data_IF_538453362777
#
_entry.id   IF_538453362777
#
_cell.length_a   1.000
_cell.length_b   1.000
_cell.length_c   1.000
_cell.angle_alpha   90.00
_cell.angle_beta   90.00
_cell.angle_gamma   90.00
#
_symmetry.space_group_name_H-M   'P 1'
#
loop_
_entity.id
_entity.type
_entity.pdbx_description
1 polymer ?
#
# COMPACT_ATOMS: atom_id res chain seq x y z
N UNK A 1 21.20 4.80 3.51
CA UNK A 1 21.62 3.33 3.44
C UNK A 1 22.12 2.59 2.28
N UNK A 2 23.72 1.73 1.68
CA UNK A 2 22.97 0.64 1.08
C UNK A 2 23.81 -0.79 1.58
N UNK A 3 23.68 -1.74 0.70
CA UNK A 3 23.48 -3.04 1.30
C UNK A 3 25.01 -3.39 1.62
N UNK A 4 25.90 -2.33 0.54
CA UNK A 4 27.63 -2.76 1.01
C UNK A 4 27.78 -2.56 2.87
N UNK A 5 27.25 -0.97 2.75
CA UNK A 5 27.58 -0.80 4.05
C UNK A 5 26.71 -1.67 5.48
N UNK A 6 25.98 -2.14 4.67
CA UNK A 6 25.07 -3.26 6.26
C UNK A 6 26.07 -4.24 6.59
N UNK A 7 26.03 -4.67 5.38
CA UNK A 7 27.31 -6.15 5.16
C UNK A 7 28.57 -5.80 5.99
N UNK A 8 28.96 -4.38 6.15
CA UNK A 8 29.98 -4.00 7.13
C UNK A 8 30.23 -4.04 8.37
N UNK A 9 28.63 -3.43 8.75
CA UNK A 9 27.85 -3.97 10.09
C UNK A 9 27.80 -5.08 10.63
N UNK A 10 27.49 -5.75 9.46
CA UNK A 10 27.09 -7.59 10.04
C UNK A 10 28.34 -8.28 10.58
N UNK A 11 29.51 -7.86 9.80
CA UNK A 11 31.43 -8.32 9.96
C UNK A 11 31.55 -8.14 10.83
N UNK A 12 31.13 -6.34 11.44
CA UNK A 12 32.24 -5.78 12.41
C UNK A 12 31.01 -6.08 13.57
N UNK A 13 29.95 -6.87 13.69
CA UNK A 13 28.81 -6.88 14.46
C UNK A 13 28.55 -5.57 15.50
N UNK A 14 28.64 -4.93 14.44
CA UNK A 14 28.42 -3.70 15.30
C UNK A 14 27.38 -2.80 15.08
N UNK A 15 26.40 -2.33 16.24
CA UNK A 15 25.34 -1.89 16.68
C UNK A 15 24.83 -1.01 15.88
N UNK A 16 24.12 0.16 15.24
CA UNK A 16 24.05 1.20 14.71
C UNK A 16 22.79 1.78 14.69
N UNK A 17 22.90 3.17 15.36
CA UNK A 17 21.57 4.50 15.49
C UNK A 17 20.79 4.54 13.58
N UNK A 18 19.90 4.33 13.17
CA UNK A 18 19.39 4.78 12.31
C UNK A 18 18.03 5.29 12.21
N UNK A 19 17.78 6.27 10.99
CA UNK A 19 16.21 6.33 10.99
C UNK A 19 15.45 5.29 10.03
N UNK A 20 14.74 4.79 10.34
CA UNK A 20 13.50 4.25 9.40
C UNK A 20 12.47 4.48 9.21
N UNK A 21 12.32 4.58 7.98
CA UNK A 21 11.24 5.46 7.02
C UNK A 21 10.46 4.43 6.85
N UNK A 22 10.41 3.43 7.38
CA UNK A 22 8.82 2.64 7.10
C UNK A 22 8.11 2.07 8.44
N UNK A 23 7.63 1.28 8.22
CA UNK A 23 6.22 1.11 8.65
C UNK A 23 5.31 2.03 9.77
N UNK A 24 4.67 1.68 10.88
CA UNK A 24 3.97 2.47 11.92
C UNK A 24 4.34 3.46 12.55
N UNK A 25 5.45 3.82 12.58
CA UNK A 25 6.41 5.09 12.87
C UNK A 25 7.42 5.35 12.01
N UNK A 26 7.47 5.87 11.05
CA UNK A 26 8.54 6.27 9.73
C UNK A 26 9.34 7.38 10.35
N UNK A 27 10.35 7.37 10.23
CA UNK A 27 11.63 8.43 10.45
C UNK A 27 11.97 8.30 12.12
N UNK A 28 11.47 7.03 12.99
CA UNK A 28 11.96 7.14 14.39
C UNK A 28 13.43 6.19 14.25
N UNK A 29 13.92 7.05 14.94
CA UNK A 29 15.07 6.43 15.61
C UNK A 29 15.67 5.00 16.70
N UNK A 30 16.56 4.08 15.72
CA UNK A 30 16.18 2.92 16.50
C UNK A 30 17.50 2.47 16.44
N UNK A 31 18.20 1.51 17.52
CA UNK A 31 19.38 1.14 17.54
C UNK A 31 18.69 0.12 17.42
N UNK A 32 19.96 -0.92 15.98
CA UNK A 32 19.76 -2.09 15.18
C UNK A 32 21.20 -2.89 15.53
N UNK A 33 20.77 -4.28 15.25
CA UNK A 33 22.36 -4.70 15.30
C UNK A 33 21.70 -5.82 14.10
N UNK A 34 22.19 -5.55 12.90
CA UNK A 34 22.03 -6.45 11.75
C UNK A 34 22.90 -7.82 12.10
N UNK A 35 22.17 -8.82 11.65
CA UNK A 35 22.02 -9.80 11.75
C UNK A 35 22.47 -10.66 10.00
N UNK A 36 22.02 -10.39 9.26
CA UNK A 36 21.57 -10.89 7.58
C UNK A 36 21.10 -10.12 6.64
N UNK A 37 21.39 -9.95 5.31
CA UNK A 37 20.86 -9.48 4.43
C UNK A 37 19.82 -10.67 3.93
N UNK A 38 18.58 -10.34 3.34
CA UNK A 38 17.37 -10.94 3.37
C UNK A 38 16.93 -10.54 1.87
N UNK A 39 16.62 -11.24 0.90
CA UNK A 39 16.47 -11.14 -0.79
C UNK A 39 16.89 -10.12 -1.51
N UNK A 40 18.18 -9.27 -0.95
CA UNK A 40 19.11 -8.57 -1.40
C UNK A 40 18.68 -7.46 -1.68
N UNK A 41 17.18 -6.84 -0.80
CA UNK A 41 16.98 -5.75 -0.27
C UNK A 41 16.47 -5.61 1.10
N UNK A 42 16.74 -6.38 1.91
CA UNK A 42 15.84 -6.16 3.99
C UNK A 42 17.24 -6.45 3.97
N UNK A 43 17.26 -5.95 5.31
CA UNK A 43 18.15 -6.95 6.49
C UNK A 43 17.43 -7.29 7.84
N UNK A 44 17.90 -8.46 7.55
CA UNK A 44 17.23 -8.95 9.23
C UNK A 44 18.37 -8.36 10.66
N UNK A 45 17.60 -7.90 11.38
CA UNK A 45 17.94 -7.32 12.13
C UNK A 45 17.73 -7.28 13.88
N UNK A 46 18.40 -7.07 14.88
CA UNK A 46 17.75 -7.01 16.21
C UNK A 46 17.77 -5.48 16.38
N UNK A 47 16.13 -5.46 16.42
CA UNK A 47 15.91 -4.09 17.02
C UNK A 47 15.61 -3.96 18.16
N UNK A 48 16.50 -3.07 19.58
CA UNK A 48 16.75 -2.56 20.54
C UNK A 48 15.64 -1.90 21.33
N UNK A 49 14.95 -1.16 20.29
CA UNK A 49 13.89 -0.10 20.43
C UNK A 49 12.66 -0.94 20.87
N UNK A 50 12.29 -2.20 20.36
CA UNK A 50 11.12 -3.07 20.47
C UNK A 50 11.73 -4.35 21.25
N UNK A 51 13.04 -4.47 21.48
CA UNK A 51 13.50 -5.67 22.26
C UNK A 51 13.18 -7.06 21.08
N UNK A 52 13.05 -7.30 20.30
CA UNK A 52 12.94 -7.82 18.77
C UNK A 52 13.37 -8.22 17.76
N UNK A 53 13.75 -9.24 16.73
CA UNK A 53 14.09 -9.54 15.45
C UNK A 53 13.64 -9.03 14.51
N UNK A 54 13.91 -8.73 13.75
CA UNK A 54 12.86 -7.93 12.74
C UNK A 54 13.34 -7.74 11.75
N UNK A 55 12.71 -7.70 10.36
CA UNK A 55 13.28 -7.10 8.97
C UNK A 55 12.90 -5.94 8.25
N UNK A 56 14.03 -4.69 8.18
CA UNK A 56 13.54 -3.66 7.51
C UNK A 56 14.53 -3.33 6.13
N UNK A 57 13.58 -2.76 5.31
CA UNK A 57 14.61 -1.85 3.92
C UNK A 57 15.15 -1.76 4.00
N UNK A 58 16.39 -1.91 3.47
CA UNK A 58 18.25 -1.25 3.42
C UNK A 58 17.65 -0.01 2.53
N UNK A 59 16.66 0.33 1.65
CA UNK A 59 16.57 1.96 0.95
C UNK A 59 15.84 2.66 2.25
N UNK A 60 15.22 2.50 3.11
CA UNK A 60 14.52 2.66 4.38
C UNK A 60 15.25 3.33 5.68
N UNK A 61 16.37 2.80 5.68
CA UNK A 61 17.37 2.99 6.82
C UNK A 61 18.65 4.08 6.09
N UNK A 62 18.37 5.30 7.11
CA UNK A 62 19.79 6.49 7.45
C UNK A 62 20.10 6.30 8.45
N UNK A 63 21.55 6.60 7.77
CA UNK A 63 22.24 6.49 9.70
C UNK A 63 21.81 7.63 10.59
N UNK A 64 21.69 7.77 11.50
CA UNK A 64 21.62 8.79 12.73
C UNK A 64 22.80 9.25 13.73
N UNK A 65 23.07 10.10 13.84
CA UNK A 65 24.15 10.30 15.01
C UNK A 65 23.34 10.51 16.51
N UNK A 66 23.71 10.68 17.65
CA UNK A 66 23.61 10.79 18.92
C UNK A 66 23.18 12.32 18.76
N UNK A 67 23.81 12.87 18.53
CA UNK A 67 23.99 14.72 18.60
C UNK A 67 22.76 15.20 17.84
N UNK A 68 22.64 14.39 16.99
CA UNK A 68 21.59 14.56 15.69
C UNK A 68 19.75 14.84 16.64
N UNK A 69 19.88 16.03 16.88
CA UNK A 69 18.73 16.46 17.44
C UNK A 69 17.33 16.81 16.58
N UNK A 70 18.22 16.72 15.49
CA UNK A 70 17.21 17.62 13.88
C UNK A 70 16.48 16.36 13.60
N UNK A 71 14.64 16.25 14.29
CA UNK A 71 13.86 15.72 14.40
C UNK A 71 13.72 14.26 15.14
N UNK A 72 13.34 14.87 16.45
CA UNK A 72 13.34 13.91 17.30
C UNK A 72 11.15 14.11 16.95
N UNK A 73 10.74 13.27 16.30
CA UNK A 73 9.76 13.42 16.17
C UNK A 73 8.65 14.19 15.89
N UNK A 74 9.22 14.95 14.58
CA UNK A 74 7.50 14.84 13.64
C UNK A 74 7.35 13.41 13.38
N UNK A 75 6.52 12.63 13.98
CA UNK A 75 5.76 12.25 13.76
C UNK A 75 4.26 12.46 13.11
N UNK A 76 4.56 13.20 11.56
CA UNK A 76 3.26 12.76 11.10
C UNK A 76 3.00 11.94 10.80
N UNK A 77 2.17 11.85 11.85
CA UNK A 77 1.11 10.58 12.08
C UNK A 77 0.52 10.75 10.42
N UNK A 78 0.63 9.40 9.76
CA UNK A 78 0.41 9.42 8.76
C UNK A 78 -1.01 9.77 8.78
N UNK A 79 -1.14 10.63 8.24
CA UNK A 79 -2.71 11.82 7.70
C UNK A 79 -3.68 10.63 7.09
N UNK A 80 -4.51 10.69 8.34
CA UNK A 80 -5.62 9.66 8.45
C UNK A 80 -6.16 9.42 6.75
N UNK A 81 -5.84 8.44 6.16
CA UNK A 81 -6.04 8.22 5.15
C UNK A 81 -7.82 8.75 4.63
N UNK A 82 -7.46 9.78 3.91
CA UNK A 82 -9.01 10.58 3.93
C UNK A 82 -10.26 9.67 3.67
N UNK A 83 -10.66 9.43 4.76
CA UNK A 83 -11.88 8.56 5.04
C UNK A 83 -12.95 8.70 3.87
N UNK A 84 -13.32 7.45 2.63
CA UNK A 84 -14.02 7.70 2.05
C UNK A 84 -15.07 6.80 2.36
N UNK A 85 -16.69 7.05 2.14
CA UNK A 85 -17.91 6.59 2.33
C UNK A 85 -18.02 6.11 1.30
N UNK A 86 -18.03 6.58 0.09
CA UNK A 86 -18.43 5.72 -1.32
C UNK A 86 -17.49 6.38 -2.43
N UNK A 87 -17.33 5.39 -3.67
CA UNK A 87 -16.41 5.33 -4.76
C UNK A 87 -17.18 6.84 -5.45
N UNK A 88 -18.36 7.44 -5.42
CA UNK A 88 -18.17 8.79 -5.83
C UNK A 88 -17.49 9.98 -4.85
N UNK A 89 -17.40 9.86 -3.53
CA UNK A 89 -16.70 10.55 -3.16
C UNK A 89 -14.73 10.59 -3.31
N UNK A 90 -14.54 9.30 -3.74
CA UNK A 90 -13.26 8.64 -4.11
C UNK A 90 -12.83 9.72 -5.70
N UNK A 91 -13.55 8.77 -6.60
CA UNK A 91 -14.20 9.88 -7.71
C UNK A 91 -13.90 11.48 -7.57
N UNK A 92 -14.54 12.21 -7.36
CA UNK A 92 -14.56 13.49 -7.16
C UNK A 92 -13.51 14.23 -5.91
N UNK A 93 -12.96 13.54 -5.32
CA UNK A 93 -11.57 13.84 -4.71
C UNK A 93 -10.66 13.80 -5.81
N UNK A 94 -10.34 12.89 -6.82
CA UNK A 94 -9.23 12.47 -7.69
C UNK A 94 -9.66 12.87 -9.00
N UNK A 95 -10.88 12.95 -8.93
CA UNK A 95 -10.86 13.47 -10.31
C UNK A 95 -10.34 14.60 -11.94
N UNK A 96 -10.29 15.96 -10.72
CA UNK A 96 -9.37 17.13 -11.75
C UNK A 96 -7.91 16.59 -11.76
N UNK A 97 -7.63 15.75 -10.32
CA UNK A 97 -5.95 15.30 -10.75
C UNK A 97 -5.64 13.99 -11.95
N UNK A 98 -7.13 13.26 -12.10
CA UNK A 98 -6.83 12.48 -13.36
C UNK A 98 -7.19 12.90 -14.54
N UNK A 99 -7.81 14.10 -14.52
CA UNK A 99 -8.07 14.88 -15.91
C UNK A 99 -7.18 15.81 -16.09
N UNK A 100 -6.48 16.27 -15.16
CA UNK A 100 -5.31 17.24 -15.64
C UNK A 100 -4.02 16.33 -15.78
N UNK A 101 -3.80 15.15 -15.75
CA UNK A 101 -2.88 13.99 -15.59
C UNK A 101 -3.49 13.40 -17.45
N UNK A 102 -4.53 13.63 -18.06
CA UNK A 102 -4.72 13.03 -18.89
C UNK A 102 -5.69 11.85 -19.02
N UNK A 103 -6.39 11.50 -18.49
CA UNK A 103 -7.22 10.25 -17.80
C UNK A 103 -8.80 10.35 -18.42
N UNK A 104 -8.84 9.80 -18.87
CA UNK A 104 -10.70 9.74 -18.93
C UNK A 104 -11.13 9.03 -17.55
N UNK A 105 -12.21 9.62 -16.69
CA UNK A 105 -12.52 9.15 -15.53
C UNK A 105 -13.93 8.79 -15.74
N UNK A 106 -14.55 7.50 -15.06
CA UNK A 106 -16.06 7.17 -15.33
C UNK A 106 -15.97 6.36 -13.67
N UNK A 107 -17.46 6.92 -13.18
CA UNK A 107 -17.93 6.31 -12.03
C UNK A 107 -19.53 5.61 -12.42
N UNK A 108 -19.32 4.50 -11.48
CA UNK A 108 -20.49 3.90 -11.31
C UNK A 108 -21.00 2.41 -9.99
N UNK A 109 -21.10 1.64 -10.67
CA UNK A 109 -20.71 0.30 -9.72
C UNK A 109 -19.12 -0.41 -9.61
N UNK A 110 -18.18 0.73 -10.53
CA UNK A 110 -17.03 0.98 -10.46
C UNK A 110 -16.68 2.40 -10.49
N UNK A 111 -15.20 2.73 -9.97
CA UNK A 111 -14.73 3.73 -10.45
C UNK A 111 -13.48 2.85 -11.26
N UNK A 112 -13.57 4.18 -12.19
CA UNK A 112 -12.63 3.50 -13.59
C UNK A 112 -11.89 4.83 -14.25
N UNK A 113 -10.42 4.18 -14.73
CA UNK A 113 -9.83 5.00 -15.66
C UNK A 113 -9.57 4.85 -16.94
N UNK A 114 -9.56 5.64 -17.46
CA UNK A 114 -8.97 5.31 -19.04
C UNK A 114 -8.31 5.91 -20.36
N UNK A 115 -7.54 5.10 -20.37
CA UNK A 115 -6.46 5.86 -21.65
C UNK A 115 -7.41 6.39 -22.49
N UNK A 116 -6.46 7.36 -23.57
CA UNK A 116 -7.18 7.87 -25.02
C UNK A 116 -6.04 7.01 -25.94
N UNK A 117 -7.03 6.80 -27.13
CA UNK A 117 -6.24 6.59 -28.11
C UNK A 117 -5.59 8.00 -29.20
N UNK A 118 -4.28 7.76 -29.77
CA UNK A 118 -3.61 8.83 -30.93
C UNK A 118 -4.82 9.30 -31.20
N UNK A 119 -6.35 8.91 -32.02
CA UNK A 119 -7.42 10.02 -32.27
C UNK A 119 -8.43 10.53 -31.42
N UNK A 120 -7.44 10.44 -29.95
CA UNK A 120 -8.46 11.41 -29.26
C UNK A 120 -9.80 11.01 -28.45
N UNK A 121 -9.70 9.07 -28.79
CA UNK A 121 -11.22 8.26 -28.37
C UNK A 121 -10.65 7.51 -27.03
N UNK A 122 -11.44 7.80 -26.27
CA UNK A 122 -11.62 6.92 -24.84
C UNK A 122 -11.49 5.41 -25.17
N UNK A 123 -10.58 4.73 -24.54
CA UNK A 123 -10.25 3.30 -24.65
C UNK A 123 -11.72 2.28 -23.84
N UNK A 124 -12.11 1.41 -24.87
CA UNK A 124 -13.62 0.84 -23.88
C UNK A 124 -12.66 -0.24 -23.16
N UNK A 125 -11.50 -0.54 -22.27
CA UNK A 125 -11.34 -1.09 -21.52
C UNK A 125 -10.31 0.17 -20.37
N UNK A 126 -10.96 -0.22 -19.30
CA UNK A 126 -10.19 0.56 -18.39
C UNK A 126 -8.61 0.18 -18.54
N UNK A 127 -7.79 1.10 -17.74
CA UNK A 127 -6.39 0.83 -17.56
C UNK A 127 -6.22 0.69 -16.15
N UNK A 128 -7.28 0.88 -15.29
CA UNK A 128 -7.27 0.91 -13.77
C UNK A 128 -8.75 1.20 -13.27
N UNK A 129 -9.40 -0.06 -11.92
CA UNK A 129 -10.64 0.54 -11.22
C UNK A 129 -10.08 -0.38 -9.94
N UNK A 130 -11.20 0.38 -9.55
CA UNK A 130 -11.76 0.00 -8.39
C UNK A 130 -12.93 -0.61 -8.15
N UNK A 131 -13.23 -1.64 -7.69
CA UNK A 131 -14.55 -2.36 -7.64
C UNK A 131 -15.42 -2.99 -5.90
N UNK A 132 -16.60 -3.32 -5.58
CA UNK A 132 -17.08 -3.90 -4.44
C UNK A 132 -17.47 -5.40 -5.12
N UNK A 133 -16.15 -6.67 -4.13
CA UNK A 133 -16.74 -7.53 -4.63
C UNK A 133 -17.56 -7.99 -3.18
N UNK A 134 -18.93 -8.01 -3.15
CA UNK A 134 -19.40 -9.01 -2.14
C UNK A 134 -19.58 -10.21 -2.64
N UNK A 135 -18.91 -11.47 -2.04
CA UNK A 135 -19.35 -12.87 -2.33
C UNK A 135 -20.50 -12.96 -1.53
N UNK A 136 -21.37 -13.95 -1.78
CA UNK A 136 -22.73 -14.27 -1.58
C UNK A 136 -22.31 -15.58 -1.14
N UNK A 137 -22.21 -16.07 -0.23
CA UNK A 137 -21.67 -17.49 0.07
C UNK A 137 -23.32 -18.20 0.27
N UNK A 138 -23.39 -19.16 -0.51
CA UNK A 138 -24.36 -19.87 0.09
C UNK A 138 -24.24 -20.90 0.36
N UNK A 139 -24.60 -20.97 2.07
CA UNK A 139 -24.18 -22.57 3.06
C UNK A 139 -25.72 -23.32 2.73
N UNK A 140 -25.48 -24.48 2.24
CA UNK A 140 -25.99 -25.62 2.28
C UNK A 140 -26.67 -26.10 3.36
N UNK A 141 -27.40 -25.47 4.60
CA UNK A 141 -27.57 -26.66 5.28
C UNK A 141 -28.32 -27.75 5.23
N UNK A 142 -28.01 -29.04 5.16
CA UNK A 142 -29.18 -29.98 4.64
C UNK A 142 -29.23 -30.84 6.30
N UNK A 143 -30.17 -29.91 7.13
CA UNK A 143 -30.41 -30.31 8.47
C UNK A 143 -32.18 -29.94 8.07
N UNK A 144 -33.25 -30.93 8.32
CA UNK A 144 -34.73 -30.56 7.85
C UNK A 144 -35.23 -30.06 9.24
N UNK A 145 -34.95 -29.81 10.04
CA UNK A 145 -35.19 -28.97 11.63
C UNK A 145 -34.77 -27.96 12.17
N UNK A 146 -33.80 -27.59 10.95
CA UNK A 146 -33.00 -25.76 11.36
C UNK A 146 -33.56 -24.47 10.75
N UNK A 147 -33.95 -23.49 11.49
CA UNK A 147 -34.56 -22.49 10.67
C UNK A 147 -33.55 -21.83 9.78
N UNK A 148 -33.49 -21.62 9.44
CA UNK A 148 -32.73 -20.67 8.15
C UNK A 148 -32.34 -19.66 8.31
N UNK A 149 -30.91 -18.95 9.34
CA UNK A 149 -30.48 -17.62 9.40
C UNK A 149 -29.75 -17.78 8.43
N UNK A 150 -29.96 -17.00 7.02
CA UNK A 150 -28.25 -17.07 6.16
C UNK A 150 -27.50 -15.41 6.51
N UNK A 151 -26.20 -16.22 7.73
CA UNK A 151 -25.63 -15.14 7.93
C UNK A 151 -24.61 -15.25 6.33
N UNK A 152 -24.67 -13.91 6.09
CA UNK A 152 -24.18 -13.71 4.81
C UNK A 152 -22.07 -13.42 5.32
N UNK A 153 -21.74 -14.44 4.49
CA UNK A 153 -19.91 -14.36 4.64
C UNK A 153 -19.53 -13.21 4.32
N UNK A 154 -19.44 -11.41 4.58
CA UNK A 154 -19.04 -10.66 4.35
C UNK A 154 -17.21 -10.87 4.19
N UNK A 155 -16.90 -11.07 2.49
CA UNK A 155 -15.88 -10.85 2.11
C UNK A 155 -14.98 -9.56 3.08
N UNK A 156 -13.66 -10.55 3.86
CA UNK A 156 -12.68 -9.87 4.81
C UNK A 156 -12.19 -8.90 4.17
N UNK A 157 -12.02 -8.57 2.74
CA UNK A 157 -11.80 -7.49 2.06
C UNK A 157 -12.30 -7.62 0.32
N UNK A 158 -13.88 -6.79 0.70
CA UNK A 158 -14.60 -6.38 -0.34
C UNK A 158 -13.81 -5.51 -1.45
N UNK A 159 -12.89 -4.68 -1.40
CA UNK A 159 -12.61 -3.78 -2.00
C UNK A 159 -11.47 -4.44 -3.08
N UNK A 160 -11.87 -4.40 -4.07
CA UNK A 160 -10.83 -4.70 -5.28
C UNK A 160 -10.58 -3.89 -6.20
N UNK A 161 -8.82 -3.82 -6.50
CA UNK A 161 -8.07 -2.73 -7.27
C UNK A 161 -7.43 -3.86 -8.64
N UNK A 162 -7.74 -3.13 -9.97
CA UNK A 162 -7.52 -3.68 -10.63
C UNK A 162 -6.51 -2.49 -11.52
N UNK A 163 -5.46 -3.19 -12.51
CA UNK A 163 -4.60 -2.40 -13.31
C UNK A 163 -4.43 -2.93 -14.13
N UNK A 164 -3.81 -3.03 -15.83
CA UNK A 164 -3.33 -3.04 -16.38
C UNK A 164 -2.39 -3.71 -16.03
N UNK A 165 -1.76 -4.82 -16.78
CA UNK A 165 -0.27 -5.32 -16.02
C UNK A 165 0.32 -5.68 -14.79
N UNK A 166 -0.63 -5.56 -13.85
CA UNK A 166 -0.57 -5.10 -12.69
C UNK A 166 -1.38 -6.61 -11.86
N UNK A 167 -0.88 -7.21 -11.17
CA UNK A 167 -1.76 -8.13 -10.01
C UNK A 167 -2.85 -7.13 -9.37
N UNK A 168 -4.08 -8.16 -8.81
CA UNK A 168 -5.21 -7.93 -8.89
C UNK A 168 -4.75 -8.02 -7.38
N UNK A 169 -5.42 -6.72 -6.57
CA UNK A 169 -5.51 -6.35 -5.33
C UNK A 169 -6.58 -6.37 -4.34
N UNK A 170 -6.62 -6.91 -2.98
CA UNK A 170 -8.04 -6.65 -2.63
C UNK A 170 -7.54 -6.27 -1.16
N UNK A 171 -8.57 -5.08 -0.54
CA UNK A 171 -8.50 -4.53 0.79
C UNK A 171 -9.80 -3.99 1.37
N UNK A 172 -9.73 -4.40 2.90
CA UNK A 172 -10.72 -3.95 3.70
C UNK A 172 -11.38 -2.67 3.68
N UNK A 173 -10.45 -1.36 3.49
CA UNK A 173 -11.19 -0.34 3.53
C UNK A 173 -10.81 0.11 2.00
N UNK A 174 -11.75 1.09 1.95
CA UNK A 174 -12.14 1.57 0.31
C UNK A 174 -10.83 2.86 0.75
N UNK A 175 -10.46 4.12 1.51
CA UNK A 175 -9.14 4.48 1.63
C UNK A 175 -7.83 3.89 0.87
N UNK A 176 -7.79 2.37 1.52
CA UNK A 176 -6.16 1.97 0.69
C UNK A 176 -6.48 1.45 -0.04
N UNK A 177 -7.36 1.19 -0.84
CA UNK A 177 -8.03 0.69 -2.27
C UNK A 177 -7.94 1.70 -2.69
N UNK A 178 -8.48 3.31 -2.43
CA UNK A 178 -8.24 4.32 -3.14
C UNK A 178 -6.96 4.73 -3.90
N UNK A 179 -6.32 4.80 -2.38
CA UNK A 179 -4.79 4.90 -2.31
C UNK A 179 -3.38 3.89 -3.30
N UNK A 180 -4.11 2.45 -3.39
CA UNK A 180 -3.60 1.82 -4.15
C UNK A 180 -3.80 1.82 -5.51
N UNK A 181 -4.78 2.20 -6.24
CA UNK A 181 -5.83 2.91 -7.53
C UNK A 181 -4.72 4.12 -8.13
N UNK A 182 -4.48 4.84 -7.33
CA UNK A 182 -3.44 6.32 -7.38
C UNK A 182 -2.03 6.07 -7.72
N UNK A 183 -1.49 4.66 -7.17
CA UNK A 183 -0.29 3.99 -6.69
C UNK A 183 -0.06 3.75 -8.79
N UNK A 184 -1.05 2.91 -8.91
CA UNK A 184 -1.10 2.08 -10.60
C UNK A 184 -1.27 2.87 -11.58
N UNK A 185 -2.37 3.87 -11.03
CA UNK A 185 -2.35 4.83 -12.21
C UNK A 185 -1.39 6.11 -12.78
N UNK A 186 -0.68 6.69 -11.10
CA UNK A 186 0.90 6.97 -11.54
C UNK A 186 1.99 5.83 -12.24
N UNK A 187 1.91 5.21 -11.85
CA UNK A 187 3.02 3.96 -12.65
C UNK A 187 2.92 3.54 -14.05
N UNK A 188 1.16 3.61 -14.36
CA UNK A 188 0.85 3.85 -15.41
C UNK A 188 1.11 4.99 -16.71
N UNK A 189 0.94 6.08 -16.07
CA UNK A 189 1.61 7.26 -16.83
C UNK A 189 2.67 7.30 -17.00
N UNK A 190 3.64 6.71 -15.99
CA UNK A 190 5.40 6.88 -16.27
C UNK A 190 5.76 5.76 -17.17
N UNK A 191 4.56 4.53 -17.10
CA UNK A 191 5.32 3.51 -18.38
C UNK A 191 4.88 3.57 -19.75
N UNK A 192 4.42 5.00 -20.15
CA UNK A 192 3.47 5.11 -21.25
C UNK A 192 2.27 4.41 -21.77
N UNK A 193 1.19 5.57 -21.66
CA UNK A 193 -0.09 4.99 -21.97
C UNK A 193 -0.63 3.68 -23.02
#
# INVERSE_FOLDING_TARGET
>A
MDIEEVCDLIERKEKVLVRYFGGKSPGAKRLIAPIAIVDDVKVRARCYSSNRVKEFFVGKLVMADESDNGLDGLYLAPQPAKEFSSLDEVAAFYKDTLESLGWGVEVGAEFSVFGFFKNGRMRRTPSASISFLMEIGEEFITDPNLVSVSEFATNKRPWCVRAKGKKTTNFRELSKAAQKFMEYVIDLDSTGK
#
